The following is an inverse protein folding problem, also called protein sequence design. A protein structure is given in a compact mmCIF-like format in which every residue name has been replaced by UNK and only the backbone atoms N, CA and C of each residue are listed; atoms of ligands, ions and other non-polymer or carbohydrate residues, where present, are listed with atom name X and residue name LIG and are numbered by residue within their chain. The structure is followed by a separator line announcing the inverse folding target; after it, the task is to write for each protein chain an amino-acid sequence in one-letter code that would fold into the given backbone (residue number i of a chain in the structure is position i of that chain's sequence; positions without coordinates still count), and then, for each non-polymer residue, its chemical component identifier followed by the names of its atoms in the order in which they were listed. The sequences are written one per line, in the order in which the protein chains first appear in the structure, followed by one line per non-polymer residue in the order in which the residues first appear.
data_IF_594883976471
#
_entry.id   IF_594883976471
#
_cell.length_a   1.000
_cell.length_b   1.000
_cell.length_c   1.000
_cell.angle_alpha   90.00
_cell.angle_beta   90.00
_cell.angle_gamma   90.00
#
_symmetry.space_group_name_H-M   'P 1'
#
loop_
_entity.id
_entity.type
_entity.pdbx_description
1 polymer ?
#
# COMPACT_ATOMS: atom_id res chain seq x y z
N UNK A 1 -11.36 -4.54 10.09
CA UNK A 1 -10.70 -5.85 9.89
C UNK A 1 -10.22 -5.49 8.31
N UNK A 2 -9.60 -5.84 8.22
CA UNK A 2 -8.82 -5.73 6.70
C UNK A 2 -8.86 -7.28 5.97
N UNK A 3 -9.12 -7.76 4.58
CA UNK A 3 -8.50 -8.87 4.13
C UNK A 3 -7.16 -8.64 3.46
N UNK A 4 -6.75 -9.49 3.72
CA UNK A 4 -5.30 -9.47 3.00
C UNK A 4 -4.83 -10.10 1.64
N UNK A 5 -4.67 -9.62 0.58
CA UNK A 5 -4.71 -10.31 -0.27
C UNK A 5 -3.82 -10.97 -1.07
N UNK A 6 -3.15 -11.75 -1.37
CA UNK A 6 -1.43 -12.71 -1.75
C UNK A 6 -1.04 -12.29 -2.77
N UNK A 7 -1.64 -11.50 -4.05
CA UNK A 7 -1.56 -11.18 -5.11
C UNK A 7 -2.00 -9.70 -5.36
N UNK A 8 -1.21 -9.07 -5.77
CA UNK A 8 -1.40 -7.50 -6.09
C UNK A 8 -2.54 -7.17 -7.32
N UNK A 9 -2.78 -8.12 -8.41
CA UNK A 9 -3.61 -7.90 -9.16
C UNK A 9 -5.18 -8.06 -9.06
N UNK A 10 -5.19 -9.27 -7.88
CA UNK A 10 -6.77 -9.12 -6.80
C UNK A 10 -6.73 -7.92 -6.32
N UNK A 11 -6.03 -7.19 -5.70
CA UNK A 11 -5.98 -5.69 -5.12
C UNK A 11 -6.38 -4.92 -6.56
N UNK A 12 -5.57 -4.74 -7.49
CA UNK A 12 -5.63 -3.86 -8.83
C UNK A 12 -7.21 -3.46 -9.18
N UNK A 13 -7.71 -4.65 -9.67
CA UNK A 13 -9.00 -4.59 -9.92
C UNK A 13 -10.16 -3.55 -8.82
N UNK A 14 -9.29 -3.70 -7.67
CA UNK A 14 -10.32 -3.04 -6.55
C UNK A 14 -10.14 -1.52 -6.26
N UNK A 15 -8.69 -1.53 -6.33
CA UNK A 15 -8.56 0.08 -6.11
C UNK A 15 -9.09 1.28 -7.55
N UNK A 16 -9.46 0.76 -8.70
CA UNK A 16 -9.58 1.76 -9.72
C UNK A 16 -10.58 1.99 -9.12
N UNK A 17 -11.78 1.66 -8.25
CA UNK A 17 -12.75 2.39 -7.65
C UNK A 17 -12.80 2.76 -6.46
N UNK A 18 -11.80 2.67 -5.88
CA UNK A 18 -11.75 3.05 -4.21
C UNK A 18 -12.07 3.91 -4.46
N UNK A 19 -12.41 4.77 -2.78
CA UNK A 19 -12.27 6.47 -3.07
C UNK A 19 -11.33 6.79 -2.33
N UNK A 20 -10.37 5.84 -1.24
CA UNK A 20 -9.11 5.96 -0.58
C UNK A 20 -8.35 5.02 -1.00
N UNK A 21 -7.07 5.27 -1.62
CA UNK A 21 -5.82 4.08 -1.65
C UNK A 21 -4.87 4.79 -0.65
N UNK A 22 -4.44 3.99 -0.08
CA UNK A 22 -3.82 4.24 0.97
C UNK A 22 -2.07 3.24 0.87
N UNK A 23 -1.13 3.36 0.88
CA UNK A 23 0.20 2.64 1.39
C UNK A 23 1.50 2.96 1.88
N UNK A 24 1.91 2.45 2.45
CA UNK A 24 3.41 2.60 2.70
C UNK A 24 4.30 1.62 2.25
N UNK A 25 5.49 2.50 2.33
CA UNK A 25 6.42 1.35 2.22
C UNK A 25 7.68 1.49 3.58
N UNK A 26 8.00 0.11 4.06
CA UNK A 26 8.60 0.05 5.52
C UNK A 26 10.29 -0.63 4.51
N UNK A 27 11.16 0.31 5.09
CA UNK A 27 12.42 -0.35 4.39
C UNK A 27 13.14 -1.17 5.45
N UNK A 28 13.81 -1.98 4.87
CA UNK A 28 14.55 -3.38 5.61
C UNK A 28 16.03 -3.46 5.67
N UNK A 29 16.41 -2.96 4.23
CA UNK A 29 17.74 -2.87 4.29
C UNK A 29 17.67 -2.94 2.52
N UNK A 30 17.59 -4.47 2.56
CA UNK A 30 17.80 -5.09 0.71
C UNK A 30 16.83 -4.98 0.29
N UNK A 31 15.33 -4.75 0.93
CA UNK A 31 14.09 -5.43 0.99
C UNK A 31 13.21 -4.08 1.12
N UNK A 32 12.57 -3.58 0.29
CA UNK A 32 10.94 -3.08 0.38
C UNK A 32 9.49 -4.03 0.79
N UNK A 33 8.82 -3.87 2.18
CA UNK A 33 7.88 -3.87 2.63
C UNK A 33 6.49 -2.80 1.87
N UNK A 34 5.87 -3.14 1.05
CA UNK A 34 5.02 -2.78 0.56
C UNK A 34 3.83 -3.28 1.24
N UNK A 35 2.84 -2.02 1.72
CA UNK A 35 1.59 -2.07 1.97
C UNK A 35 0.78 -1.29 1.40
N UNK A 36 -0.21 -1.78 0.86
CA UNK A 36 -1.68 -1.26 0.25
C UNK A 36 -2.78 -1.43 0.82
N UNK A 37 -3.81 -0.31 0.58
CA UNK A 37 -4.83 -0.79 1.42
C UNK A 37 -6.25 0.01 0.86
N UNK A 38 -7.43 -0.42 0.24
CA UNK A 38 -8.42 0.11 -0.75
C UNK A 38 -9.63 -0.42 0.42
N UNK A 39 -10.48 0.29 0.93
CA UNK A 39 -11.46 -0.14 1.86
C UNK A 39 -10.99 -0.72 2.92
N UNK A 40 -11.51 -2.19 2.87
CA UNK A 40 -11.46 -3.60 3.60
C UNK A 40 -10.52 -4.61 3.43
N UNK A 41 -9.91 -4.25 2.04
CA UNK A 41 -8.96 -4.97 1.36
C UNK A 41 -7.32 -4.42 1.31
N UNK A 42 -6.43 -5.19 0.94
CA UNK A 42 -5.22 -4.66 1.47
C UNK A 42 -4.70 -6.05 0.84
N UNK A 43 -2.94 -5.35 0.22
CA UNK A 43 -2.02 -6.14 -0.03
C UNK A 43 -0.66 -6.09 0.63
N UNK A 44 -0.10 -7.25 0.83
CA UNK A 44 1.57 -7.02 1.32
C UNK A 44 2.19 -7.79 1.01
N UNK A 45 3.10 -6.73 0.25
CA UNK A 45 4.40 -7.82 -0.82
C UNK A 45 5.98 -7.33 0.06
N UNK A 46 6.52 -8.53 -0.03
CA UNK A 46 8.32 -7.66 -0.09
C UNK A 46 9.05 -7.88 -1.25
N UNK A 47 9.42 -6.89 -1.87
CA UNK A 47 10.85 -6.95 -3.03
C UNK A 47 12.06 -6.50 -2.31
N UNK A 48 12.61 -6.53 -3.24
CA UNK A 48 14.32 -6.09 -3.46
C UNK A 48 13.79 -4.73 -3.90
N UNK A 49 14.88 -3.67 -3.52
CA UNK A 49 14.62 -2.70 -3.66
C UNK A 49 15.15 -2.34 -5.52
N UNK A 50 15.37 -2.84 -5.92
CA UNK A 50 15.76 -2.77 -7.40
C UNK A 50 14.71 -3.94 -8.13
N UNK A 51 13.39 -3.78 -7.85
CA UNK A 51 12.51 -5.31 -7.96
C UNK A 51 11.78 -4.07 -9.01
N UNK A 52 11.75 -4.52 -10.69
CA UNK A 52 10.86 -3.96 -11.53
C UNK A 52 9.32 -4.09 -11.28
N UNK A 53 8.94 -4.84 -10.83
CA UNK A 53 7.51 -4.95 -10.33
C UNK A 53 7.01 -4.27 -9.45
N UNK A 54 8.01 -4.04 -8.67
CA UNK A 54 7.72 -2.63 -7.15
C UNK A 54 7.54 -1.38 -8.03
N UNK A 55 8.40 -0.87 -8.93
CA UNK A 55 8.81 -0.04 -9.44
C UNK A 55 6.79 -0.01 -10.61
N UNK A 56 6.84 -0.32 -10.81
CA UNK A 56 5.47 -0.53 -12.05
C UNK A 56 4.28 -0.55 -10.86
N UNK A 57 4.09 -0.99 -9.93
CA UNK A 57 3.27 -1.07 -8.54
C UNK A 57 3.06 0.35 -7.88
N UNK A 58 4.62 0.96 -7.60
CA UNK A 58 4.37 2.56 -7.19
C UNK A 58 3.86 3.26 -7.98
N UNK A 59 4.33 3.24 -9.63
CA UNK A 59 3.98 4.13 -10.78
C UNK A 59 2.59 3.69 -10.51
N UNK A 60 1.65 2.89 -10.79
CA UNK A 60 0.18 2.51 -10.73
C UNK A 60 -0.44 3.05 -9.61
N UNK A 61 0.07 3.20 -8.36
CA UNK A 61 -0.12 3.73 -6.88
C UNK A 61 -0.53 5.69 -7.50
N UNK A 62 0.74 5.69 -7.88
CA UNK A 62 0.78 7.16 -8.24
C UNK A 62 -0.24 7.84 -9.36
N UNK A 63 -0.54 6.80 -10.43
CA UNK A 63 -1.49 7.16 -11.81
C UNK A 63 -2.79 7.13 -10.63
N UNK A 64 -3.16 6.11 -9.47
CA UNK A 64 -4.28 6.37 -8.92
C UNK A 64 -4.57 7.32 -8.01
N UNK A 65 -4.04 8.00 -7.88
CA UNK A 65 -3.66 8.71 -6.51
C UNK A 65 -3.77 8.25 -5.49
N UNK A 66 -2.97 7.57 -5.23
CA UNK A 66 -2.68 6.73 -3.90
C UNK A 66 -1.83 7.88 -3.02
N UNK A 67 -2.58 7.63 -1.67
CA UNK A 67 -2.04 8.67 -0.61
C UNK A 67 -0.64 7.80 0.66
N UNK A 68 0.38 8.44 0.32
CA UNK A 68 1.41 7.54 1.20
C UNK A 68 0.95 7.79 2.53
N UNK A 69 1.42 6.79 3.53
CA UNK A 69 0.81 6.84 4.56
C UNK A 69 2.34 6.97 5.31
N UNK A 70 2.52 8.23 6.31
CA UNK A 70 4.11 7.74 6.97
C UNK A 70 3.88 7.27 8.58
N UNK A 71 2.94 7.62 8.87
CA UNK A 71 2.41 6.71 10.09
C UNK A 71 1.01 6.59 10.46
N UNK A 72 1.02 5.68 11.54
CA UNK A 72 -0.14 6.10 12.16
C UNK A 72 -0.48 6.05 13.59
N UNK A 73 -1.38 7.00 13.71
CA UNK A 73 -1.49 7.28 15.14
C UNK A 73 -2.94 7.13 15.60
N UNK A 74 -3.06 7.20 16.81
CA UNK A 74 -4.34 6.67 17.49
C UNK A 74 -4.74 8.06 17.83
N UNK A 75 -6.20 8.09 17.06
CA UNK A 75 -7.17 9.50 17.47
C UNK A 75 -6.95 10.26 18.61
N UNK A 76 -7.16 9.24 19.75
CA UNK A 76 -7.29 9.66 20.98
C UNK A 76 -5.42 10.04 21.54
N UNK A 77 -4.15 9.37 20.64
CA UNK A 77 -2.85 10.18 21.04
C UNK A 77 -2.88 11.33 20.17
N UNK A 78 -3.23 11.55 18.79
CA UNK A 78 -3.08 12.66 17.86
C UNK A 78 -4.07 13.89 18.54
N UNK A 79 -4.98 13.88 19.23
CA UNK A 79 -5.38 15.00 19.71
C UNK A 79 -5.46 15.85 21.30
N UNK A 80 -4.70 14.78 21.63
CA UNK A 80 -4.24 14.94 23.02
C UNK A 80 -2.74 16.01 23.09
#
# INVERSE_FOLDING_TARGET
MVFVLSKWEDLEECVQYARYILYRTVDHGDRIELRVKAGRLGFQGFFRKDNPELKEILEKLRAYGAVKVERTVPDKVFLA
#
